data_IF_332187842361
#
_entry.id   IF_332187842361
#
_cell.length_a   1.000
_cell.length_b   1.000
_cell.length_c   1.000
_cell.angle_alpha   90.00
_cell.angle_beta   90.00
_cell.angle_gamma   90.00
#
_symmetry.space_group_name_H-M   'P 1'
#
loop_
_entity.id
_entity.type
_entity.pdbx_description
1 polymer ?
#
# COMPACT_ATOMS: atom_id res chain seq x y z
N UNK A 1 5.59 6.61 37.30
CA UNK A 1 5.65 5.39 37.08
C UNK A 1 6.96 4.57 37.56
N UNK A 2 6.85 3.64 38.09
CA UNK A 2 7.71 2.75 39.00
C UNK A 2 9.14 2.59 38.29
N UNK A 3 10.35 2.30 39.28
CA UNK A 3 11.71 2.78 38.37
C UNK A 3 11.79 1.54 37.42
N UNK A 4 11.06 0.19 37.81
CA UNK A 4 11.05 -1.22 36.94
C UNK A 4 10.40 -0.74 35.78
N UNK A 5 9.49 -0.40 35.79
CA UNK A 5 8.81 0.14 34.35
C UNK A 5 9.14 1.19 34.23
N UNK A 6 9.98 1.85 34.45
CA UNK A 6 10.59 3.16 33.82
C UNK A 6 11.96 2.05 32.84
N UNK A 7 12.76 1.19 33.33
CA UNK A 7 13.67 0.81 33.01
C UNK A 7 13.08 -0.81 32.13
N UNK A 8 11.67 -1.04 32.17
CA UNK A 8 11.58 -1.96 31.30
C UNK A 8 11.14 -1.16 29.85
N UNK A 9 10.48 0.33 30.05
CA UNK A 9 10.16 1.17 28.72
C UNK A 9 11.57 1.29 28.32
N UNK A 10 12.42 1.67 28.77
CA UNK A 10 13.51 2.34 28.43
C UNK A 10 14.36 1.17 27.34
N UNK A 11 14.41 0.08 27.58
CA UNK A 11 14.80 -1.18 27.42
C UNK A 11 13.84 -1.51 26.01
N UNK A 12 12.58 -1.79 25.72
CA UNK A 12 12.18 -1.86 24.82
C UNK A 12 11.92 -1.05 23.94
N UNK A 13 12.05 0.56 23.95
CA UNK A 13 12.56 0.92 23.41
C UNK A 13 14.23 1.22 22.48
N UNK A 14 14.56 1.19 23.32
CA UNK A 14 16.23 0.80 22.60
C UNK A 14 16.39 -0.22 21.73
N UNK A 15 15.63 -1.90 22.31
CA UNK A 15 15.73 -2.56 21.09
C UNK A 15 14.95 -2.70 20.06
N UNK A 16 13.81 -2.34 20.21
CA UNK A 16 12.99 -2.02 18.94
C UNK A 16 13.64 -0.69 17.71
N UNK A 17 14.31 0.20 18.55
CA UNK A 17 14.73 1.42 17.52
C UNK A 17 15.95 1.06 17.07
N UNK A 18 17.12 0.67 17.93
CA UNK A 18 18.43 0.02 17.33
C UNK A 18 18.40 -1.57 16.64
N UNK A 19 17.25 -2.18 16.40
CA UNK A 19 16.66 -3.33 15.71
C UNK A 19 16.63 -2.92 14.34
N UNK A 20 15.21 -1.98 14.20
CA UNK A 20 14.88 -1.38 13.34
C UNK A 20 16.23 -0.77 12.18
N UNK A 21 17.09 0.09 13.04
CA UNK A 21 17.99 0.75 13.11
C UNK A 21 19.35 0.51 12.22
N UNK A 22 19.86 -1.39 13.02
CA UNK A 22 20.49 -2.05 12.20
C UNK A 22 20.28 -2.51 10.95
N UNK A 23 18.77 -3.19 11.38
CA UNK A 23 18.48 -4.45 10.15
C UNK A 23 17.95 -3.65 8.66
N UNK A 24 18.46 -4.51 7.50
CA UNK A 24 18.12 -4.47 6.77
C UNK A 24 16.38 -4.77 6.33
N UNK A 25 15.36 -5.12 7.29
CA UNK A 25 14.39 -5.57 7.34
C UNK A 25 13.31 -4.26 7.12
N UNK A 26 12.36 -4.46 6.88
CA UNK A 26 11.20 -3.19 7.65
C UNK A 26 10.73 -2.75 8.84
N UNK A 27 10.68 -1.58 8.98
CA UNK A 27 10.09 -2.31 11.01
C UNK A 27 9.01 -3.25 11.22
N UNK A 28 8.21 -3.23 10.80
CA UNK A 28 7.01 -4.26 10.73
C UNK A 28 7.55 -5.88 10.91
N UNK A 29 8.59 -6.04 10.26
CA UNK A 29 9.25 -7.50 10.08
C UNK A 29 9.64 -7.40 11.14
N UNK A 30 10.71 -6.58 11.67
CA UNK A 30 11.79 -6.17 13.11
C UNK A 30 10.44 -6.28 13.94
N UNK A 31 9.39 -5.87 14.04
CA UNK A 31 8.32 -5.44 15.21
C UNK A 31 7.82 -7.05 15.57
N UNK A 32 7.70 -7.60 14.08
CA UNK A 32 7.24 -9.17 14.07
C UNK A 32 8.14 -9.85 14.91
N UNK A 33 9.28 -10.00 14.60
CA UNK A 33 10.04 -11.04 15.19
C UNK A 33 10.46 -10.92 16.62
N UNK A 34 10.73 -9.49 16.94
CA UNK A 34 11.26 -9.11 18.14
C UNK A 34 9.73 -9.70 19.28
N UNK A 35 8.52 -9.44 18.89
CA UNK A 35 7.57 -9.14 19.52
C UNK A 35 6.07 -10.28 18.95
N UNK A 36 6.98 -11.54 18.37
CA UNK A 36 5.90 -12.68 17.97
C UNK A 36 5.08 -12.81 19.23
N UNK A 37 3.78 -13.07 18.73
CA UNK A 37 2.64 -13.92 19.55
C UNK A 37 2.53 -13.05 20.91
N UNK A 38 2.80 -12.06 21.42
CA UNK A 38 2.60 -11.06 22.23
C UNK A 38 1.64 -10.39 21.98
N UNK A 39 0.64 -10.45 22.94
CA UNK A 39 -0.83 -9.36 23.30
C UNK A 39 -0.57 -8.38 24.01
N UNK A 40 -1.42 -7.14 24.03
CA UNK A 40 -1.69 -6.16 24.21
C UNK A 40 -1.00 -5.06 23.94
N UNK A 41 0.10 -4.17 24.76
CA UNK A 41 0.59 -3.19 24.39
C UNK A 41 1.73 -3.29 25.30
N UNK A 42 3.05 -2.82 24.42
CA UNK A 42 4.34 -2.65 24.95
C UNK A 42 4.15 -1.11 25.03
N UNK A 43 5.03 -0.07 26.73
CA UNK A 43 4.87 1.07 26.48
C UNK A 43 6.77 0.95 25.51
N UNK A 44 6.83 2.58 25.07
CA UNK A 44 8.11 2.66 24.56
C UNK A 44 8.06 4.45 25.46
N UNK A 45 8.98 5.09 25.19
CA UNK A 45 9.52 6.29 25.92
C UNK A 45 8.19 7.02 25.53
N UNK A 46 8.11 7.42 24.07
CA UNK A 46 7.15 8.43 23.22
C UNK A 46 5.41 7.91 23.52
N UNK A 47 5.50 6.62 23.19
CA UNK A 47 3.99 6.33 22.51
C UNK A 47 4.18 4.79 22.98
N UNK A 48 2.92 3.64 22.96
CA UNK A 48 2.71 2.64 23.33
C UNK A 48 2.41 1.90 21.48
N UNK A 49 3.45 0.40 21.99
CA UNK A 49 3.45 -0.53 20.29
C UNK A 49 2.74 -1.34 21.07
N UNK A 50 1.46 -1.57 20.03
CA UNK A 50 -0.05 -2.13 20.10
C UNK A 50 0.71 -3.70 19.13
N UNK A 51 0.21 -4.87 19.78
CA UNK A 51 0.86 -5.73 19.51
C UNK A 51 -0.46 -7.02 18.91
N UNK A 52 -1.25 -6.66 19.05
CA UNK A 52 -2.66 -7.30 18.80
C UNK A 52 -3.80 -6.66 18.21
N UNK A 53 -5.01 -6.97 17.24
CA UNK A 53 -6.23 -6.19 16.88
C UNK A 53 -7.15 -5.94 17.77
N UNK A 54 -7.29 -7.09 18.57
CA UNK A 54 -7.84 -6.77 19.74
C UNK A 54 -7.71 -5.42 20.63
N UNK A 55 -6.56 -5.40 21.06
CA UNK A 55 -6.30 -3.78 21.50
C UNK A 55 -6.33 -3.14 20.51
N UNK A 56 -5.69 -2.72 19.42
CA UNK A 56 -6.32 -1.96 18.42
C UNK A 56 -7.76 -1.00 18.55
N UNK A 57 -8.64 -2.01 18.26
CA UNK A 57 -9.91 -2.08 18.44
C UNK A 57 -10.61 -1.22 19.41
N UNK A 58 -10.15 -1.98 20.63
CA UNK A 58 -10.51 -1.29 22.25
C UNK A 58 -9.74 0.26 22.76
N UNK A 59 -8.84 0.67 21.51
CA UNK A 59 -8.24 1.48 22.17
C UNK A 59 -9.33 3.10 22.03
N UNK A 60 -9.25 3.91 22.93
CA UNK A 60 -9.87 5.56 22.46
C UNK A 60 -10.31 5.72 21.04
N UNK A 61 -11.58 5.95 20.61
CA UNK A 61 -11.77 6.34 19.14
C UNK A 61 -10.81 7.92 18.88
N UNK A 62 -10.21 8.55 17.87
CA UNK A 62 -9.64 9.26 17.69
C UNK A 62 -10.08 9.40 16.03
N UNK A 63 -10.37 10.60 16.16
CA UNK A 63 -10.20 11.23 14.90
C UNK A 63 -9.31 11.73 14.12
N UNK A 64 -8.21 12.19 14.80
CA UNK A 64 -6.83 12.51 14.88
C UNK A 64 -6.41 11.92 13.85
N UNK A 65 -5.34 12.57 12.82
CA UNK A 65 -4.60 11.94 11.25
C UNK A 65 -3.65 10.66 12.28
N UNK A 66 -3.34 9.75 10.97
CA UNK A 66 -2.28 9.06 11.66
C UNK A 66 -0.68 10.10 11.59
N UNK A 67 0.14 9.78 12.69
CA UNK A 67 1.31 10.73 12.62
C UNK A 67 2.08 10.51 10.97
N UNK A 68 2.81 11.13 10.80
CA UNK A 68 4.09 11.37 9.29
C UNK A 68 4.51 10.47 8.92
N UNK A 69 4.87 9.62 9.94
CA UNK A 69 5.47 8.41 9.38
C UNK A 69 4.18 7.84 8.42
N UNK A 70 3.24 7.66 8.42
CA UNK A 70 2.42 6.68 7.29
C UNK A 70 2.10 7.88 6.11
N UNK A 71 2.25 8.68 6.40
CA UNK A 71 1.45 10.37 5.58
C UNK A 71 2.43 10.93 4.68
N UNK A 72 3.99 10.22 4.26
CA UNK A 72 4.20 10.83 3.36
C UNK A 72 3.66 10.79 1.68
N UNK A 73 2.51 9.80 1.85
CA UNK A 73 1.81 10.31 0.76
C UNK A 73 1.62 10.93 -0.22
N UNK A 74 1.34 12.65 -0.16
CA UNK A 74 1.16 13.55 -0.80
C UNK A 74 2.53 14.08 -1.63
N UNK A 75 1.60 14.02 -2.84
CA UNK A 75 2.13 14.78 -3.97
C UNK A 75 2.69 16.05 -3.77
N UNK A 76 1.66 16.99 -3.44
CA UNK A 76 1.95 18.24 -3.97
C UNK A 76 2.25 19.12 -2.52
N UNK A 77 1.48 18.99 -1.06
CA UNK A 77 1.40 18.98 0.47
C UNK A 77 1.40 18.18 0.98
N UNK A 78 1.63 17.50 1.60
CA UNK A 78 1.38 17.09 2.78
C UNK A 78 0.06 17.39 3.76
N UNK A 79 -1.45 17.19 2.56
CA UNK A 79 -2.69 17.17 2.78
C UNK A 79 -3.04 16.86 4.03
N UNK A 80 -2.75 15.51 4.18
CA UNK A 80 -2.49 14.77 5.85
C UNK A 80 -2.33 15.54 6.70
N UNK A 81 -0.98 16.54 6.59
CA UNK A 81 -0.63 17.65 7.66
C UNK A 81 -1.15 18.80 7.84
N UNK A 82 -1.81 19.32 6.81
CA UNK A 82 -2.31 20.08 6.72
C UNK A 82 -4.09 20.24 7.27
N UNK A 83 -4.33 18.45 7.59
CA UNK A 83 -5.48 18.18 7.74
C UNK A 83 -5.33 17.74 9.70
N UNK A 84 -5.70 18.74 10.31
CA UNK A 84 -6.11 18.46 11.64
C UNK A 84 -7.55 19.23 11.55
N UNK A 85 -8.05 19.18 10.68
CA UNK A 85 -9.79 19.55 11.05
C UNK A 85 -10.18 18.28 10.46
N UNK A 86 -11.66 18.26 11.39
CA UNK A 86 -12.12 17.15 11.18
C UNK A 86 -12.97 17.40 9.81
N UNK A 87 -13.31 18.08 9.38
CA UNK A 87 -13.91 18.60 8.03
C UNK A 87 -13.81 18.31 7.23
N UNK A 88 -12.22 18.39 6.42
CA UNK A 88 -12.31 18.10 5.35
C UNK A 88 -11.78 16.81 4.28
N UNK A 89 -11.16 15.38 5.88
CA UNK A 89 -11.18 14.26 5.56
C UNK A 89 -12.22 13.64 5.34
N UNK A 90 -13.49 14.19 6.45
CA UNK A 90 -14.90 14.00 6.15
C UNK A 90 -15.60 14.38 5.04
N UNK A 91 -15.36 15.44 4.29
CA UNK A 91 -16.15 15.93 3.16
C UNK A 91 -15.11 14.88 1.46
N UNK A 92 -13.94 14.80 1.91
CA UNK A 92 -13.31 14.09 1.14
C UNK A 92 -13.93 12.43 0.84
N UNK A 93 -14.18 12.16 1.99
CA UNK A 93 -15.14 11.19 2.17
C UNK A 93 -16.77 10.73 1.66
N UNK A 94 -17.18 11.56 1.72
CA UNK A 94 -18.48 11.92 1.06
C UNK A 94 -18.18 11.72 -0.10
N UNK A 95 -17.47 12.57 -0.83
CA UNK A 95 -17.08 12.52 -2.01
C UNK A 95 -16.06 11.45 -3.06
N UNK A 96 -15.78 10.52 -2.15
CA UNK A 96 -15.34 9.18 -2.13
C UNK A 96 -16.13 8.60 -2.35
N UNK A 97 -17.52 8.14 -1.29
CA UNK A 97 -18.77 7.25 -1.83
C UNK A 97 -19.49 7.75 -3.11
N UNK A 98 -19.28 9.06 -3.61
CA UNK A 98 -20.19 9.77 -4.79
C UNK A 98 -19.55 8.42 -6.11
N UNK A 99 -18.30 8.18 -5.87
CA UNK A 99 -17.21 8.18 -7.23
C UNK A 99 -17.33 6.31 -6.81
N UNK A 100 -16.86 5.96 -5.65
CA UNK A 100 -17.10 4.64 -5.46
C UNK A 100 -18.16 3.88 -6.28
N UNK A 101 -19.25 4.09 -6.17
CA UNK A 101 -20.68 3.14 -7.25
C UNK A 101 -19.98 3.02 -8.85
N UNK A 102 -20.24 4.67 -8.96
CA UNK A 102 -19.79 5.02 -10.64
C UNK A 102 -18.16 4.23 -10.99
N UNK A 103 -17.94 4.07 -10.25
CA UNK A 103 -15.88 3.19 -10.67
C UNK A 103 -16.19 1.85 -10.80
N UNK A 104 -17.18 1.15 -9.44
CA UNK A 104 -17.42 0.15 -9.86
C UNK A 104 -18.21 -0.71 -10.91
N UNK A 105 -18.83 -0.13 -10.74
CA UNK A 105 -19.49 -0.16 -12.69
C UNK A 105 -18.91 0.08 -13.80
N UNK A 106 -17.97 0.68 -13.78
CA UNK A 106 -17.12 1.00 -15.02
C UNK A 106 -15.86 0.00 -14.92
N UNK A 107 -15.72 -0.81 -13.78
CA UNK A 107 -14.61 -1.77 -13.98
C UNK A 107 -15.04 -3.11 -14.07
N UNK A 108 -16.92 -3.29 -13.77
CA UNK A 108 -17.23 -4.49 -14.49
C UNK A 108 -17.61 -4.14 -16.15
N UNK A 109 -17.62 -3.11 -16.64
CA UNK A 109 -18.37 -2.98 -17.92
C UNK A 109 -16.91 -2.92 -18.96
N UNK A 110 -15.47 -2.39 -18.61
CA UNK A 110 -14.09 -2.36 -19.40
C UNK A 110 -13.69 -3.92 -19.27
N UNK A 111 -13.31 -4.41 -20.46
CA UNK A 111 -12.83 -5.57 -20.92
C UNK A 111 -11.40 -5.27 -21.07
N UNK A 112 -10.88 -5.09 -20.24
CA UNK A 112 -9.51 -4.94 -20.27
C UNK A 112 -8.26 -5.89 -20.70
N UNK A 113 -7.69 -5.81 -21.60
CA UNK A 113 -6.68 -7.09 -22.53
C UNK A 113 -5.18 -6.44 -22.13
N UNK A 114 -5.01 -7.07 -20.79
CA UNK A 114 -3.32 -6.74 -20.72
C UNK A 114 -2.45 -8.00 -20.78
N UNK A 115 -1.12 -8.18 -21.81
CA UNK A 115 -0.06 -9.04 -21.70
C UNK A 115 1.02 -8.45 -21.18
N UNK A 116 1.63 -9.27 -20.10
CA UNK A 116 3.04 -9.05 -19.43
C UNK A 116 3.64 -9.18 -20.60
N UNK A 117 5.23 -8.80 -20.80
CA UNK A 117 5.87 -9.12 -22.14
C UNK A 117 6.76 -10.09 -21.68
N UNK A 118 7.00 -10.65 -22.36
CA UNK A 118 8.22 -12.02 -21.54
C UNK A 118 9.63 -10.80 -21.16
N UNK A 119 9.55 -11.31 -19.96
CA UNK A 119 11.06 -10.60 -19.13
C UNK A 119 11.29 -11.09 -18.42
N UNK A 120 12.71 -11.27 -18.31
CA UNK A 120 13.75 -11.77 -17.26
C UNK A 120 13.85 -10.47 -16.56
N UNK A 121 13.25 -10.08 -15.48
CA UNK A 121 13.56 -8.95 -14.42
C UNK A 121 12.70 -8.19 -13.41
N UNK A 122 12.57 -6.74 -13.42
CA UNK A 122 11.55 -6.18 -12.29
C UNK A 122 10.33 -5.97 -12.98
N UNK A 123 9.28 -6.03 -12.81
CA UNK A 123 7.84 -5.97 -12.90
C UNK A 123 7.10 -5.40 -12.61
N UNK A 124 7.58 -4.78 -11.61
CA UNK A 124 6.81 -3.55 -10.50
C UNK A 124 6.37 -2.38 -11.51
N UNK A 125 6.78 -1.92 -12.45
CA UNK A 125 6.73 -0.52 -13.25
C UNK A 125 6.15 -1.17 -14.41
N UNK A 126 6.14 -2.18 -14.81
CA UNK A 126 4.92 -2.73 -15.94
C UNK A 126 3.87 -2.71 -15.48
N UNK A 127 3.66 -3.60 -14.55
CA UNK A 127 2.10 -3.20 -14.08
C UNK A 127 1.57 -1.97 -13.36
N UNK A 128 2.83 -1.30 -12.44
CA UNK A 128 2.34 0.14 -12.39
C UNK A 128 1.93 1.19 -13.66
N UNK A 129 2.02 0.79 -14.68
CA UNK A 129 2.01 1.96 -15.79
C UNK A 129 0.53 1.02 -16.04
N UNK A 130 0.28 -0.07 -16.12
CA UNK A 130 -0.79 -0.66 -16.58
C UNK A 130 -2.09 -0.25 -15.13
N UNK A 131 -1.77 -0.08 -13.93
CA UNK A 131 -2.45 0.29 -13.27
C UNK A 131 -2.88 2.14 -12.94
N UNK A 132 -1.69 2.71 -13.38
CA UNK A 132 -1.89 4.29 -13.91
C UNK A 132 -3.07 4.69 -15.08
N UNK A 133 -2.88 3.51 -15.86
CA UNK A 133 -3.66 4.20 -17.15
C UNK A 133 -5.27 3.80 -17.04
N UNK A 134 -5.22 2.44 -16.05
CA UNK A 134 -6.86 1.82 -15.61
C UNK A 134 -7.34 2.99 -14.26
N UNK A 135 -6.53 3.81 -13.64
CA UNK A 135 -6.63 4.90 -12.47
C UNK A 135 -7.02 6.07 -13.38
N UNK A 136 -6.78 6.71 -14.38
CA UNK A 136 -7.16 7.30 -15.17
C UNK A 136 -8.09 7.24 -16.14
N UNK A 137 -8.71 6.09 -16.69
CA UNK A 137 -9.24 5.08 -17.22
C UNK A 137 -10.64 5.71 -16.38
N UNK A 138 -10.29 4.99 -15.46
CA UNK A 138 -11.64 4.92 -14.33
C UNK A 138 -12.15 6.03 -13.89
N UNK A 139 -10.97 7.20 -13.37
CA UNK A 139 -11.90 8.36 -13.39
C UNK A 139 -12.41 9.20 -14.34
N UNK A 140 -12.00 9.15 -15.85
CA UNK A 140 -12.55 10.23 -16.57
C UNK A 140 -13.18 9.31 -18.06
N UNK A 141 -12.85 8.32 -17.79
CA UNK A 141 -13.80 7.26 -18.53
C UNK A 141 -13.59 7.22 -19.86
N UNK A 142 -11.65 7.70 -20.00
CA UNK A 142 -11.14 7.50 -21.43
C UNK A 142 -9.86 7.34 -21.21
N UNK A 143 -9.35 6.66 -22.52
CA UNK A 143 -7.80 6.51 -22.49
C UNK A 143 -7.33 7.99 -21.87
N UNK A 144 -6.46 7.94 -21.79
CA UNK A 144 -5.14 9.58 -21.32
C UNK A 144 -4.64 9.16 -22.87
N UNK A 145 -4.73 10.91 -23.37
CA UNK A 145 -3.88 10.78 -24.23
C UNK A 145 -2.54 11.19 -24.20
N UNK A 146 -1.25 11.02 -25.16
CA UNK A 146 -0.22 10.85 -24.57
C UNK A 146 0.73 11.70 -23.78
N UNK A 147 0.09 12.97 -24.16
CA UNK A 147 0.29 14.21 -23.02
C UNK A 147 -0.11 14.41 -22.07
N UNK A 148 -1.52 13.74 -21.30
CA UNK A 148 -1.77 13.52 -20.02
C UNK A 148 -1.16 12.39 -19.48
N UNK A 149 -0.90 11.49 -20.11
CA UNK A 149 0.03 10.11 -19.31
C UNK A 149 1.42 10.84 -19.81
N UNK A 150 1.98 11.44 -19.86
CA UNK A 150 3.38 12.13 -20.08
C UNK A 150 3.37 13.09 -19.08
N UNK A 151 2.88 13.50 -18.33
CA UNK A 151 2.29 14.91 -17.58
C UNK A 151 1.73 13.64 -15.97
N UNK A 152 0.80 13.32 -15.90
CA UNK A 152 0.25 12.30 -14.63
C UNK A 152 1.22 10.97 -14.29
N UNK A 153 1.88 10.42 -15.21
CA UNK A 153 2.57 9.28 -14.90
C UNK A 153 3.85 9.20 -14.02
N UNK A 154 4.76 10.58 -14.64
CA UNK A 154 5.97 10.64 -14.22
C UNK A 154 6.16 11.32 -12.49
N UNK A 155 4.35 12.09 -12.14
CA UNK A 155 4.94 12.37 -10.40
C UNK A 155 3.75 11.59 -9.67
N UNK A 156 3.07 10.03 -10.74
CA UNK A 156 2.97 9.26 -9.32
C UNK A 156 3.58 8.58 -9.22
N UNK A 157 4.63 7.91 -10.50
CA UNK A 157 5.41 6.91 -10.31
C UNK A 157 6.72 7.87 -9.10
N UNK A 158 7.19 8.65 -8.92
CA UNK A 158 7.86 9.45 -8.29
C UNK A 158 7.05 9.19 -6.77
N UNK A 159 6.18 10.11 -6.54
CA UNK A 159 5.24 9.40 -5.11
C UNK A 159 5.82 7.89 -4.81
N UNK A 160 5.45 6.98 -5.91
CA UNK A 160 5.98 5.41 -5.39
C UNK A 160 6.81 5.26 -5.33
N UNK A 161 7.94 5.91 -5.61
CA UNK A 161 9.48 5.55 -5.64
C UNK A 161 9.98 6.12 -4.44
N UNK A 162 9.23 7.79 -3.80
CA UNK A 162 9.27 7.67 -2.43
C UNK A 162 9.01 7.06 -1.49
N UNK A 163 7.74 6.17 -1.33
CA UNK A 163 6.55 5.49 -1.15
C UNK A 163 7.19 3.96 -0.72
N UNK A 164 8.16 3.78 -1.67
CA UNK A 164 8.66 2.55 -1.62
C UNK A 164 10.25 2.00 -1.13
N UNK A 165 10.65 3.80 -0.89
CA UNK A 165 11.98 4.04 -0.73
C UNK A 165 13.10 3.77 -1.87
N UNK A 166 12.32 3.88 -2.85
CA UNK A 166 14.19 4.50 -3.97
C UNK A 166 14.56 5.04 -3.89
N UNK A 167 13.80 6.08 -3.49
CA UNK A 167 14.38 7.66 -3.44
C UNK A 167 13.72 8.21 -2.12
N UNK A 168 14.82 9.18 -1.08
CA UNK A 168 13.93 9.68 -0.17
C UNK A 168 13.58 11.18 0.13
N UNK A 169 13.76 11.42 -1.68
CA UNK A 169 13.34 13.19 -1.25
C UNK A 169 12.40 13.20 -2.86
N UNK A 170 11.26 14.00 -2.35
CA UNK A 170 10.34 14.03 -3.45
C UNK A 170 10.42 15.10 -4.69
N UNK A 171 10.23 14.59 -6.43
CA UNK A 171 10.91 15.57 -7.67
C UNK A 171 9.80 16.68 -7.22
N UNK A 172 9.67 18.00 -7.16
CA UNK A 172 8.90 18.52 -7.08
C UNK A 172 8.38 19.71 -8.08
N UNK A 173 9.11 18.93 -9.12
CA UNK A 173 9.07 19.53 -10.50
C UNK A 173 7.39 18.68 -11.21
N UNK A 174 8.19 17.70 -11.22
CA UNK A 174 7.53 16.85 -12.23
C UNK A 174 6.15 16.66 -10.84
N UNK A 175 5.95 16.81 -9.49
CA UNK A 175 4.57 16.67 -9.04
C UNK A 175 3.98 18.15 -9.38
N UNK A 176 4.29 19.36 -9.46
CA UNK A 176 3.80 20.00 -10.02
C UNK A 176 3.09 19.80 -11.40
N UNK A 177 3.84 19.36 -12.52
CA UNK A 177 3.44 18.98 -13.89
C UNK A 177 2.01 18.36 -13.56
N UNK A 178 2.11 16.93 -11.96
CA UNK A 178 0.81 16.33 -12.66
C UNK A 178 0.01 17.39 -11.64
N UNK A 179 0.26 18.26 -11.03
CA UNK A 179 -0.90 18.91 -10.05
C UNK A 179 -1.68 19.61 -11.00
N UNK A 180 -0.77 20.40 -11.67
CA UNK A 180 -1.32 21.46 -12.84
C UNK A 180 -2.34 20.21 -13.81
N UNK A 181 -1.65 19.22 -14.76
CA UNK A 181 -2.68 18.78 -15.29
C UNK A 181 -3.92 17.98 -14.83
N UNK A 182 -3.95 17.81 -13.02
CA UNK A 182 -4.91 16.91 -12.92
C UNK A 182 -6.00 18.08 -12.66
N UNK A 183 -5.70 19.91 -12.15
CA UNK A 183 -6.38 21.30 -12.07
C UNK A 183 -6.51 21.13 -13.77
N UNK A 184 -6.21 21.43 -14.67
CA UNK A 184 -6.98 21.05 -16.02
C UNK A 184 -7.83 19.94 -16.07
N UNK A 185 -7.85 18.79 -15.87
CA UNK A 185 -8.69 17.53 -16.31
C UNK A 185 -10.13 18.58 -15.51
N UNK A 186 -9.97 18.50 -14.14
CA UNK A 186 -10.94 18.67 -13.39
C UNK A 186 -11.89 20.26 -13.83
N UNK A 187 -11.13 21.12 -14.04
CA UNK A 187 -11.31 22.40 -14.57
C UNK A 187 -12.66 21.97 -16.21
N UNK A 188 -11.68 21.53 -17.36
CA UNK A 188 -12.30 21.03 -18.18
C UNK A 188 -13.79 19.79 -17.89
N UNK A 189 -13.90 19.45 -16.87
CA UNK A 189 -15.25 19.14 -16.70
C UNK A 189 -15.87 18.43 -17.33
N UNK A 190 -15.25 17.17 -18.02
CA UNK A 190 -16.09 16.48 -18.93
C UNK A 190 -16.74 15.74 -18.65
N UNK A 191 -18.18 15.30 -19.39
CA UNK A 191 -19.32 15.40 -19.00
C UNK A 191 -18.96 13.47 -18.44
N UNK A 192 -18.31 12.90 -18.58
CA UNK A 192 -17.63 11.36 -18.36
C UNK A 192 -17.02 11.66 -16.97
N UNK A 193 -16.55 12.73 -16.65
CA UNK A 193 -15.64 12.68 -15.16
C UNK A 193 -16.52 12.28 -14.14
N UNK A 194 -16.12 11.48 -13.15
CA UNK A 194 -16.82 10.87 -11.99
C UNK A 194 -17.51 11.52 -11.08
N UNK A 195 -16.90 12.95 -11.02
CA UNK A 195 -17.05 14.06 -10.25
C UNK A 195 -17.95 15.03 -10.69
N UNK A 196 -18.23 15.17 -12.15
CA UNK A 196 -19.05 16.43 -13.07
C UNK A 196 -20.30 16.50 -12.30
N UNK A 197 -21.20 15.44 -12.06
CA UNK A 197 -22.23 16.09 -11.55
C UNK A 197 -22.18 16.28 -9.40
N UNK A 198 -20.91 15.93 -8.84
CA UNK A 198 -20.90 16.12 -7.48
C UNK A 198 -20.82 17.62 -7.18
N UNK A 199 -21.86 17.71 -6.48
CA UNK A 199 -21.83 19.47 -5.72
C UNK A 199 -20.87 19.20 -4.65
N UNK A 200 -20.79 18.17 -3.52
CA UNK A 200 -19.68 18.31 -2.86
C UNK A 200 -18.36 18.55 -3.10
N UNK A 201 -17.97 17.88 -4.09
CA UNK A 201 -16.87 17.96 -4.49
C UNK A 201 -16.24 19.32 -5.19
N UNK A 202 -17.31 20.13 -5.65
CA UNK A 202 -17.17 21.43 -6.13
C UNK A 202 -17.17 22.13 -4.87
N UNK A 203 -17.78 22.04 -3.92
CA UNK A 203 -17.93 22.60 -2.98
C UNK A 203 -16.45 23.04 -2.00
N UNK A 204 -15.23 21.90 -2.24
CA UNK A 204 -13.78 22.00 -1.77
C UNK A 204 -13.01 23.26 -2.53
N UNK A 205 -12.07 23.76 -1.69
CA UNK A 205 -11.27 24.26 -2.25
C UNK A 205 -10.41 23.41 -3.16
N UNK A 206 -9.53 24.56 -4.27
CA UNK A 206 -8.75 23.74 -5.57
C UNK A 206 -8.28 22.61 -5.09
N UNK A 207 -7.14 22.96 -3.97
CA UNK A 207 -6.41 21.84 -3.46
C UNK A 207 -7.00 20.72 -2.71
N UNK A 208 -8.07 20.49 -2.20
CA UNK A 208 -8.62 18.94 -1.71
C UNK A 208 -9.70 18.49 -3.23
N UNK A 209 -9.74 19.60 -4.26
CA UNK A 209 -10.44 19.00 -5.24
C UNK A 209 -9.09 17.88 -6.13
N UNK A 210 -8.28 18.84 -6.44
CA UNK A 210 -7.06 17.82 -7.06
C UNK A 210 -6.41 17.01 -6.01
N UNK A 211 -6.54 17.38 -4.35
CA UNK A 211 -6.38 15.75 -3.97
C UNK A 211 -7.16 14.98 -3.70
N UNK A 212 -8.37 14.54 -3.89
CA UNK A 212 -9.40 13.77 -4.06
C UNK A 212 -8.87 12.61 -5.53
N UNK A 213 -8.89 13.60 -6.43
CA UNK A 213 -8.48 13.03 -8.01
C UNK A 213 -7.15 12.47 -7.67
N UNK A 214 -5.88 12.69 -7.22
CA UNK A 214 -4.59 12.42 -7.74
C UNK A 214 -4.34 11.93 -6.43
N UNK A 215 -4.67 12.06 -4.78
CA UNK A 215 -4.18 10.86 -3.95
C UNK A 215 -5.03 10.04 -3.83
N UNK A 216 -6.27 10.12 -3.34
CA UNK A 216 -7.12 9.35 -2.79
C UNK A 216 -7.63 8.15 -4.18
N UNK A 217 -7.72 8.61 -5.31
CA UNK A 217 -8.31 7.47 -6.36
C UNK A 217 -6.98 7.48 -7.54
N UNK A 218 -6.06 8.06 -8.20
CA UNK A 218 -5.38 8.13 -9.23
C UNK A 218 -3.80 6.97 -8.61
N UNK A 219 -3.51 7.67 -7.19
CA UNK A 219 -2.10 7.25 -6.60
C UNK A 219 -2.49 6.28 -5.66
N UNK A 220 -3.65 6.13 -5.00
CA UNK A 220 -4.42 4.91 -4.52
C UNK A 220 -4.51 3.48 -5.14
N UNK A 221 -5.15 3.58 -6.57
CA UNK A 221 -5.32 2.72 -6.75
C UNK A 221 -3.73 2.31 -8.34
N UNK A 222 -2.99 3.19 -8.42
CA UNK A 222 -1.83 3.06 -9.16
C UNK A 222 -0.86 2.17 -8.18
N UNK A 223 -0.79 2.32 -6.87
CA UNK A 223 0.48 1.82 -5.82
C UNK A 223 -0.16 0.90 -5.50
N UNK A 224 -1.59 1.06 -4.36
CA UNK A 224 -1.63 -0.42 -3.78
C UNK A 224 -2.18 -1.35 -4.75
N UNK A 225 -3.27 -0.95 -5.38
CA UNK A 225 -3.51 -2.35 -6.57
C UNK A 225 -2.38 -2.56 -7.20
N UNK A 226 -0.95 -2.23 -8.22
CA UNK A 226 -0.13 -2.80 -8.15
C UNK A 226 0.77 -3.54 -7.32
N UNK A 227 1.05 -3.39 -5.58
CA UNK A 227 1.20 -4.32 -5.00
C UNK A 227 0.56 -5.28 -4.71
N UNK A 228 -0.61 -5.43 -4.36
CA UNK A 228 -1.52 -6.06 -4.25
C UNK A 228 -1.12 -7.13 -5.35
N UNK A 229 -1.17 -6.75 -7.01
CA UNK A 229 -1.23 -7.86 -8.08
C UNK A 229 -0.14 -8.18 -8.12
N UNK A 230 0.89 -7.53 -7.78
CA UNK A 230 2.39 -8.20 -7.69
C UNK A 230 2.60 -9.14 -6.77
N UNK A 231 2.01 -8.89 -5.35
CA UNK A 231 2.21 -10.46 -4.43
C UNK A 231 1.64 -11.41 -4.53
N UNK A 232 -0.03 -11.29 -5.34
CA UNK A 232 -0.55 -12.09 -5.87
C UNK A 232 0.63 -13.03 -6.85
N UNK A 233 1.03 -12.47 -8.21
CA UNK A 233 1.70 -13.10 -9.02
C UNK A 233 2.62 -14.01 -8.38
N UNK A 234 3.50 -13.15 -7.77
CA UNK A 234 4.37 -14.44 -6.66
C UNK A 234 3.68 -15.51 -5.67
N UNK A 235 2.45 -15.04 -5.48
CA UNK A 235 2.24 -16.16 -4.68
C UNK A 235 1.41 -17.73 -5.63
N UNK A 236 1.19 -16.81 -6.21
CA UNK A 236 0.33 -17.72 -7.75
C UNK A 236 1.53 -18.74 -8.52
N UNK A 237 2.61 -18.47 -8.19
CA UNK A 237 4.06 -19.07 -8.68
C UNK A 237 4.11 -20.20 -7.85
N UNK A 238 3.41 -20.37 -6.63
CA UNK A 238 3.66 -21.40 -6.02
C UNK A 238 2.64 -21.95 -5.91
N UNK A 239 1.86 -21.48 -5.68
CA UNK A 239 -0.18 -21.88 -5.41
C UNK A 239 -1.56 -21.48 -6.40
N UNK A 240 -0.89 -21.83 -7.67
CA UNK A 240 -1.46 -21.59 -8.81
C UNK A 240 -2.93 -22.60 -8.62
N UNK A 241 -3.28 -23.57 -7.64
CA UNK A 241 -4.23 -24.23 -7.88
C UNK A 241 -5.28 -23.25 -6.77
N UNK A 242 -4.74 -22.57 -5.71
CA UNK A 242 -5.58 -21.95 -4.69
C UNK A 242 -5.90 -20.69 -5.65
N UNK A 243 -5.61 -20.06 -5.91
CA UNK A 243 -6.09 -19.07 -7.00
C UNK A 243 -7.07 -19.37 -8.36
N UNK A 244 -7.41 -20.46 -8.51
CA UNK A 244 -7.64 -20.83 -9.59
C UNK A 244 -9.32 -21.12 -8.27
N UNK A 245 -9.11 -22.14 -7.36
CA UNK A 245 -10.60 -22.21 -6.57
C UNK A 245 -10.98 -21.39 -6.24
N UNK A 246 -10.64 -20.36 -5.29
CA UNK A 246 -10.92 -19.14 -4.64
C UNK A 246 -10.28 -17.87 -4.48
N UNK A 247 -10.03 -17.15 -5.87
CA UNK A 247 -9.25 -15.62 -6.08
C UNK A 247 -9.80 -14.90 -4.23
N UNK A 248 -11.07 -14.67 -3.93
CA UNK A 248 -11.36 -13.83 -2.89
C UNK A 248 -10.86 -14.18 -1.50
N UNK A 249 -10.50 -15.25 -1.10
CA UNK A 249 -9.80 -16.19 0.01
C UNK A 249 -8.51 -15.67 -0.40
N UNK A 250 -7.93 -15.98 -1.74
CA UNK A 250 -6.85 -15.75 -2.02
C UNK A 250 -5.96 -14.25 -2.16
N UNK A 251 -6.83 -13.52 -2.18
CA UNK A 251 -6.76 -11.77 -1.87
C UNK A 251 -6.64 -11.63 -0.37
N UNK A 252 -7.38 -12.04 0.52
CA UNK A 252 -7.40 -12.15 1.94
C UNK A 252 -6.39 -12.41 2.02
N UNK A 253 -5.78 -13.36 1.95
CA UNK A 253 -4.75 -13.96 2.46
C UNK A 253 -3.41 -13.63 2.18
N UNK A 254 -3.42 -13.22 1.18
CA UNK A 254 -2.18 -12.31 0.21
C UNK A 254 -1.94 -10.73 1.09
N UNK A 255 -3.03 -10.16 1.51
CA UNK A 255 -3.21 -8.87 2.01
C UNK A 255 -2.74 -9.41 3.30
N UNK A 256 -2.91 -10.16 4.20
CA UNK A 256 -3.28 -10.55 5.64
C UNK A 256 -1.65 -10.99 5.71
N UNK A 257 -0.69 -11.53 4.75
CA UNK A 257 0.73 -11.71 5.01
C UNK A 257 1.68 -10.98 4.42
N UNK A 258 1.02 -10.26 3.45
CA UNK A 258 1.99 -8.77 2.84
C UNK A 258 0.53 -8.20 2.64
N UNK A 259 0.69 -7.54 4.40
CA UNK A 259 -0.43 -5.95 4.24
C UNK A 259 0.74 -4.73 3.29
N UNK A 260 -0.13 -4.04 2.46
CA UNK A 260 0.39 -3.01 1.95
C UNK A 260 1.12 -2.12 2.22
N UNK A 261 0.82 -1.66 3.98
CA UNK A 261 1.31 -0.69 4.56
C UNK A 261 2.27 -1.45 5.85
N UNK A 262 3.08 -0.54 6.18
CA UNK A 262 4.01 -1.55 7.24
C UNK A 262 3.11 -1.41 8.77
N UNK A 263 3.53 0.07 9.45
CA UNK A 263 3.32 0.67 10.16
C UNK A 263 1.96 1.88 9.81
N UNK A 264 0.94 1.66 11.20
CA UNK A 264 -0.02 2.89 11.43
C UNK A 264 0.96 3.55 13.07
N UNK A 265 0.89 4.68 12.74
CA UNK A 265 1.17 5.45 13.89
C UNK A 265 0.22 6.68 14.30
N UNK A 266 0.13 6.45 15.57
CA UNK A 266 -1.18 7.79 16.24
C UNK A 266 -0.14 8.80 16.88
N UNK A 267 -0.55 9.62 16.67
CA UNK A 267 0.31 11.25 17.30
C UNK A 267 -1.00 10.91 18.77
N UNK A 268 -0.09 11.68 20.07
CA UNK A 268 -0.81 11.82 21.41
C UNK A 268 -2.02 12.54 21.41
N UNK A 269 -3.05 12.62 21.86
CA UNK A 269 -3.95 13.28 22.20
C UNK A 269 -4.70 13.38 23.23
N UNK A 270 -4.57 14.70 23.49
CA UNK A 270 -5.17 15.11 25.58
C UNK A 270 -4.67 14.22 26.09
N UNK A 271 -5.16 13.41 27.22
CA UNK A 271 -4.72 12.77 27.85
C UNK A 271 -3.83 11.14 27.67
N UNK A 272 -4.51 10.95 26.05
CA UNK A 272 -4.30 9.50 25.55
C UNK A 272 -2.28 9.57 24.82
N UNK A 273 -2.15 8.59 25.12
CA UNK A 273 -0.72 8.54 24.53
C UNK A 273 -0.39 8.36 23.46
N UNK A 274 0.09 8.74 22.45
CA UNK A 274 0.44 8.52 21.08
C UNK A 274 0.51 6.50 20.66
N UNK A 275 0.40 6.16 19.40
CA UNK A 275 1.18 4.71 19.03
C UNK A 275 1.17 4.14 18.32
N UNK A 276 2.10 3.35 17.88
CA UNK A 276 2.32 2.56 17.02
C UNK A 276 1.76 0.75 16.87
N UNK A 277 1.70 0.29 15.76
CA UNK A 277 1.18 -0.64 15.40
C UNK A 277 1.49 -1.16 13.88
N UNK A 278 2.14 -2.36 14.00
CA UNK A 278 3.17 -3.23 12.79
C UNK A 278 1.82 -3.70 12.09
N UNK A 279 1.34 -3.57 11.04
CA UNK A 279 0.24 -4.56 10.12
C UNK A 279 0.84 -5.94 9.62
N UNK A 280 1.93 -6.50 9.65
CA UNK A 280 2.88 -7.70 9.60
C UNK A 280 2.47 -8.22 11.22
N UNK A 281 2.64 -7.65 11.81
CA UNK A 281 2.23 -8.03 13.33
C UNK A 281 0.69 -7.90 13.29
N UNK A 282 -0.13 -7.58 13.80
CA UNK A 282 -1.46 -6.93 13.74
C UNK A 282 -2.41 -8.59 12.65
N UNK A 283 -1.59 -8.54 11.85
CA UNK A 283 -2.28 -10.11 10.38
C UNK A 283 -1.74 -10.98 10.77
N UNK A 284 -0.62 -11.36 11.77
CA UNK A 284 -0.10 -12.78 12.14
C UNK A 284 -0.78 -13.15 13.01
N UNK A 285 -0.91 -12.43 13.98
CA UNK A 285 -1.17 -12.72 16.09
C UNK A 285 -2.57 -13.23 15.37
N UNK A 286 -2.48 -14.41 16.55
CA UNK A 286 -3.93 -14.80 16.34
C UNK A 286 -3.92 -15.43 15.39
N UNK A 287 -3.38 -16.17 14.50
CA UNK A 287 -3.47 -16.89 13.27
C UNK A 287 -2.46 -17.85 13.11
N UNK A 288 -3.08 -19.09 13.16
CA UNK A 288 -2.27 -20.51 13.07
C UNK A 288 -1.81 -20.56 11.91
N UNK A 289 -0.55 -21.24 11.95
CA UNK A 289 0.82 -20.64 11.41
C UNK A 289 0.70 -19.86 10.54
N UNK A 290 1.01 -18.30 11.46
CA UNK A 290 1.05 -17.20 10.85
C UNK A 290 1.80 -16.93 9.28
N UNK A 291 3.10 -17.04 9.46
CA UNK A 291 3.75 -17.24 7.98
C UNK A 291 3.62 -18.33 6.98
N UNK A 292 2.16 -18.78 6.98
CA UNK A 292 1.82 -19.61 5.78
C UNK A 292 0.98 -18.72 5.28
N UNK A 293 0.63 -19.52 3.61
CA UNK A 293 -0.06 -18.69 2.88
C UNK A 293 -1.23 -19.81 2.88
N UNK A 294 -2.56 -19.93 3.44
CA UNK A 294 -3.49 -20.58 3.68
C UNK A 294 -4.98 -19.97 3.18
N UNK A 295 -4.87 -20.04 1.84
CA UNK A 295 -7.03 -18.93 1.46
C UNK A 295 -8.00 -19.54 2.21
N UNK A 296 -7.63 -21.44 2.27
CA UNK A 296 -8.72 -22.32 2.90
C UNK A 296 -9.29 -21.03 4.63
N UNK A 297 -8.32 -20.77 4.69
CA UNK A 297 -8.77 -20.26 6.26
C UNK A 297 -10.04 -19.46 6.96
N UNK A 298 -9.98 -18.71 5.09
CA UNK A 298 -11.43 -17.61 5.22
C UNK A 298 -12.56 -18.22 5.22
N UNK A 299 -12.80 -19.26 5.45
CA UNK A 299 -14.28 -20.31 5.16
C UNK A 299 -14.06 -21.09 6.73
N UNK A 300 -13.70 -20.04 7.34
CA UNK A 300 -14.13 -20.58 8.64
C UNK A 300 -14.28 -19.11 9.72
N UNK A 301 -15.73 -19.81 9.97
CA UNK A 301 -16.05 -17.76 10.21
C UNK A 301 -15.82 -17.09 11.29
N UNK A 302 -14.88 -17.89 12.15
CA UNK A 302 -14.53 -17.45 13.83
C UNK A 302 -12.65 -17.29 12.77
N UNK A 303 -12.31 -16.19 12.27
CA UNK A 303 -11.17 -15.91 12.43
C UNK A 303 -10.62 -14.58 12.54
N UNK A 304 -9.35 -14.43 13.39
CA UNK A 304 -8.88 -12.61 13.37
C UNK A 304 -9.85 -11.72 12.11
N UNK A 305 -9.37 -10.54 12.90
CA UNK A 305 -10.19 -9.34 11.68
C UNK A 305 -8.51 -9.22 10.49
N UNK A 306 -8.98 -8.88 9.32
CA UNK A 306 -7.80 -8.38 8.63
C UNK A 306 -8.06 -7.32 8.75
N UNK A 307 -6.60 -6.69 9.13
CA UNK A 307 -6.48 -5.32 9.63
C UNK A 307 -5.70 -4.51 8.43
N UNK A 308 -5.28 -5.22 7.51
CA UNK A 308 -5.20 -4.57 6.00
C UNK A 308 -5.71 -3.62 5.34
N UNK A 309 -7.14 -3.72 5.77
CA UNK A 309 -8.26 -2.43 5.38
C UNK A 309 -8.60 -1.39 6.24
N UNK A 310 -7.83 -1.25 7.18
CA UNK A 310 -7.92 -0.30 8.12
C UNK A 310 -9.08 -0.50 9.58
N UNK A 311 -8.68 -0.25 10.27
CA UNK A 311 -10.47 -0.18 11.43
C UNK A 311 -11.08 1.75 11.95
N UNK A 312 -12.17 1.08 12.53
CA UNK A 312 -12.66 2.00 13.15
C UNK A 312 -13.61 3.18 12.10
N UNK A 313 -13.39 4.51 12.28
CA UNK A 313 -13.77 5.36 11.31
C UNK A 313 -12.80 5.67 10.06
N UNK A 314 -11.55 5.13 10.07
CA UNK A 314 -10.43 4.88 9.18
C UNK A 314 -10.53 3.71 8.29
N UNK A 315 -11.20 3.03 8.58
CA UNK A 315 -11.52 2.18 7.76
C UNK A 315 -11.41 2.32 5.90
N UNK A 316 -10.74 1.92 5.58
CA UNK A 316 -10.63 2.02 3.82
C UNK A 316 -12.23 1.69 3.19
N UNK A 317 -12.48 3.10 2.90
CA UNK A 317 -13.70 3.22 1.79
C UNK A 317 -13.58 2.29 0.68
N UNK A 318 -12.28 2.15 -0.59
CA UNK A 318 -11.70 1.43 -1.45
C UNK A 318 -11.89 -0.06 -1.33
N UNK A 319 -12.47 -0.98 0.10
CA UNK A 319 -11.74 -2.26 -0.73
C UNK A 319 -12.54 -2.72 -1.59
N UNK A 320 -13.86 -2.77 -1.92
CA UNK A 320 -14.81 -3.14 -2.51
C UNK A 320 -13.67 -2.93 -4.41
N UNK A 321 -13.61 -1.65 -4.55
CA UNK A 321 -12.65 -0.87 -5.90
C UNK A 321 -11.35 -2.01 -5.96
N UNK A 322 -10.74 -2.11 -4.93
CA UNK A 322 -8.59 -2.04 -4.71
C UNK A 322 -9.11 -3.82 -5.32
N UNK A 323 -9.89 -4.62 -4.58
CA UNK A 323 -10.33 -6.37 -4.88
C UNK A 323 -10.88 -5.94 -5.99
N UNK A 324 -11.59 -5.59 -6.94
CA UNK A 324 -12.04 -5.55 -7.83
C UNK A 324 -11.27 -5.39 -8.88
N UNK A 325 -10.73 -4.35 -9.18
CA UNK A 325 -9.69 -3.94 -9.61
C UNK A 325 -8.23 -4.89 -10.03
N UNK A 326 -7.47 -5.11 -8.71
CA UNK A 326 -7.04 -6.24 -8.87
C UNK A 326 -6.75 -7.53 -9.24
N UNK A 327 -8.06 -8.16 -8.67
CA UNK A 327 -8.58 -9.37 -9.39
C UNK A 327 -8.97 -9.48 -10.99
N UNK A 328 -9.06 -8.22 -11.31
CA UNK A 328 -9.67 -8.03 -12.64
C UNK A 328 -8.23 -7.98 -13.69
N UNK A 329 -7.40 -7.50 -13.23
CA UNK A 329 -5.98 -7.42 -13.99
C UNK A 329 -4.94 -8.69 -13.27
N UNK A 330 -5.23 -9.11 -12.49
CA UNK A 330 -4.36 -10.60 -11.75
C UNK A 330 -5.09 -12.02 -12.84
N UNK A 331 -6.48 -11.63 -13.04
CA UNK A 331 -7.00 -12.88 -14.15
C UNK A 331 -6.50 -12.41 -15.32
N UNK A 332 -6.73 -11.39 -15.93
CA UNK A 332 -6.35 -11.59 -17.46
C UNK A 332 -5.10 -11.79 -17.71
N UNK A 333 -4.36 -11.59 -17.00
CA UNK A 333 -2.74 -11.49 -16.66
C UNK A 333 -2.39 -13.65 -17.03
N UNK A 334 -3.31 -13.83 -15.89
CA UNK A 334 -3.09 -15.37 -15.24
C UNK A 334 -3.76 -16.59 -16.32
N UNK A 335 -4.72 -15.84 -17.10
CA UNK A 335 -5.54 -16.24 -18.28
C UNK A 335 -4.79 -16.22 -19.50
N UNK A 336 -4.27 -15.19 -19.59
CA UNK A 336 -3.06 -15.54 -21.10
C UNK A 336 -2.77 -17.04 -21.12
N UNK A 337 -2.93 -17.72 -22.49
CA UNK A 337 -2.93 -18.68 -22.49
C UNK A 337 -1.14 -19.35 -22.57
N UNK A 338 -1.07 -20.19 -21.70
CA UNK A 338 0.54 -20.70 -21.80
C UNK A 338 1.49 -19.54 -20.50
N UNK A 339 0.58 -18.61 -19.89
CA UNK A 339 0.89 -18.17 -18.87
C UNK A 339 1.90 -18.80 -18.00
N UNK A 340 3.24 -18.13 -17.61
CA UNK A 340 4.00 -19.21 -16.45
C UNK A 340 4.68 -17.69 -15.77
N UNK A 341 4.96 -17.73 -14.61
CA UNK A 341 5.84 -17.40 -13.65
C UNK A 341 6.80 -17.90 -12.45
N UNK A 342 7.89 -17.36 -13.03
CA UNK A 342 8.78 -17.54 -11.63
C UNK A 342 9.67 -16.67 -10.78
N UNK A 343 9.77 -16.32 -9.73
CA UNK A 343 10.46 -15.52 -8.95
C UNK A 343 12.14 -15.78 -9.35
N UNK A 344 12.92 -15.03 -8.88
CA UNK A 344 14.65 -15.21 -9.22
C UNK A 344 14.70 -15.71 -8.55
N UNK A 345 15.84 -16.50 -8.01
CA UNK A 345 16.25 -17.96 -7.03
C UNK A 345 16.69 -17.01 -5.78
N UNK A 346 17.13 -15.83 -5.78
CA UNK A 346 17.71 -15.39 -4.51
C UNK A 346 16.66 -13.95 -4.04
N UNK A 347 15.62 -14.36 -4.67
CA UNK A 347 14.44 -13.36 -4.22
C UNK A 347 13.80 -13.45 -3.28
N UNK A 348 14.39 -12.66 -2.02
CA UNK A 348 12.87 -12.83 -0.86
C UNK A 348 11.73 -12.20 -1.00
N UNK A 349 10.60 -12.81 -1.34
CA UNK A 349 9.02 -12.24 -1.14
C UNK A 349 8.74 -11.24 0.09
N UNK A 350 9.34 -10.05 -0.24
CA UNK A 350 9.03 -8.78 0.54
C UNK A 350 8.20 -8.17 0.27
N UNK A 351 7.37 -7.51 1.36
CA UNK A 351 6.20 -6.86 0.58
C UNK A 351 6.86 -5.48 0.46
N UNK A 352 7.56 -4.60 1.06
CA UNK A 352 8.07 -2.95 0.16
C UNK A 352 8.53 -3.51 -0.96
N UNK A 353 8.82 -4.64 -1.50
CA UNK A 353 9.66 -4.61 -3.22
C UNK A 353 11.22 -3.74 -3.10
N UNK A 354 11.32 -4.17 -2.32
CA UNK A 354 12.60 -2.94 -2.02
C UNK A 354 13.76 -3.30 -3.23
N UNK A 355 13.95 -4.84 -3.65
CA UNK A 355 14.33 -4.63 -5.45
C UNK A 355 13.66 -4.55 -6.24
N UNK A 356 12.18 -4.15 -6.30
CA UNK A 356 10.87 -4.58 -7.38
C UNK A 356 10.57 -5.67 -7.13
N UNK A 357 9.79 -6.29 -7.95
CA UNK A 357 9.15 -7.66 -8.19
C UNK A 357 10.14 -8.30 -9.33
N UNK A 358 11.26 -9.03 -8.53
CA UNK A 358 11.87 -9.46 -10.05
C UNK A 358 11.50 -10.86 -10.00
N UNK A 359 11.27 -11.19 -11.19
CA UNK A 359 10.81 -12.35 -12.04
C UNK A 359 11.28 -12.38 -13.01
N UNK A 360 11.19 -14.08 -13.86
CA UNK A 360 10.80 -14.45 -15.22
C UNK A 360 9.39 -15.10 -15.29
N UNK A 361 9.12 -14.10 -16.33
CA UNK A 361 7.37 -14.02 -17.23
C UNK A 361 7.77 -15.13 -18.73
N UNK A 362 6.78 -15.52 -18.84
CA UNK A 362 6.88 -16.57 -20.34
C UNK A 362 5.30 -16.96 -20.49
N UNK A 363 5.29 -17.32 -21.54
CA UNK A 363 4.26 -18.13 -22.97
C UNK A 363 4.76 -19.49 -22.81
N UNK A 364 3.87 -20.35 -22.76
CA UNK A 364 4.38 -21.62 -22.99
C UNK A 364 5.14 -22.74 -22.26
N UNK A 365 5.92 -23.36 -22.82
CA UNK A 365 6.94 -24.46 -22.09
C UNK A 365 7.90 -24.01 -20.87
N UNK A 366 8.21 -23.85 -19.85
CA UNK A 366 8.80 -23.48 -19.07
C UNK A 366 10.30 -23.70 -19.65
N UNK A 367 11.53 -22.71 -19.47
CA UNK A 367 12.61 -23.55 -19.93
C UNK A 367 13.55 -23.97 -18.78
N UNK A 368 14.23 -24.93 -18.50
CA UNK A 368 14.86 -25.14 -17.76
C UNK A 368 15.87 -24.76 -16.77
N UNK A 369 16.24 -23.59 -17.46
CA UNK A 369 17.24 -22.67 -16.69
C UNK A 369 16.25 -21.47 -15.77
N UNK A 370 15.08 -21.69 -15.90
CA UNK A 370 14.17 -21.13 -15.12
C UNK A 370 14.26 -20.80 -13.68
N UNK A 371 14.55 -22.20 -12.90
CA UNK A 371 14.97 -22.50 -11.31
C UNK A 371 16.20 -21.65 -11.02
N UNK A 372 17.45 -21.59 -11.75
CA UNK A 372 18.55 -21.55 -11.80
C UNK A 372 18.60 -19.68 -11.42
N UNK A 373 17.83 -19.14 -12.11
CA UNK A 373 18.08 -17.72 -12.37
C UNK A 373 17.96 -16.68 -11.27
N UNK A 374 18.72 -15.80 -11.21
CA UNK A 374 19.21 -15.07 -10.39
C UNK A 374 19.25 -13.50 -10.63
N UNK A 375 18.77 -12.50 -10.26
CA UNK A 375 18.93 -11.13 -10.36
C UNK A 375 19.94 -10.72 -9.92
N UNK A 376 20.63 -9.65 -10.36
CA UNK A 376 21.99 -8.91 -9.99
C UNK A 376 21.51 -7.61 -8.97
N UNK A 377 22.64 -7.55 -8.03
CA UNK A 377 22.56 -6.03 -7.49
C UNK A 377 21.48 -5.96 -6.35
N UNK A 378 21.30 -7.52 -5.57
CA UNK A 378 19.71 -7.29 -4.53
C UNK A 378 21.03 -6.82 -3.63
N UNK A 379 22.08 -6.46 -3.27
CA UNK A 379 22.77 -5.90 -1.61
C UNK A 379 23.10 -4.50 -2.11
N UNK A 380 23.03 -4.42 -3.11
CA UNK A 380 22.97 -2.49 -3.58
C UNK A 380 21.90 -1.80 -3.23
N UNK A 381 20.57 -2.93 -3.78
CA UNK A 381 19.59 -2.22 -3.31
C UNK A 381 18.74 -2.18 -2.57
N UNK A 382 19.08 -3.20 -1.63
CA UNK A 382 18.70 -3.41 0.10
C UNK A 382 19.71 -2.12 0.45
N UNK A 383 21.04 -1.65 0.71
CA UNK A 383 21.31 -0.97 1.26
C UNK A 383 21.12 0.59 0.97
N UNK A 384 20.68 0.76 -0.64
CA UNK A 384 19.66 2.32 -1.14
C UNK A 384 18.63 1.91 -0.04
N UNK A 385 17.64 0.88 -0.02
CA UNK A 385 16.35 1.19 0.35
C UNK A 385 16.81 1.53 2.52
N UNK A 386 17.77 0.53 2.65
CA UNK A 386 18.22 0.92 3.92
C UNK A 386 18.58 2.41 4.45
N UNK A 387 19.52 3.28 3.65
CA UNK A 387 19.90 4.37 3.44
C UNK A 387 18.87 5.12 3.46
N UNK A 388 17.70 4.99 2.58
CA UNK A 388 15.91 5.72 2.33
C UNK A 388 15.31 6.10 3.55
N UNK A 389 15.33 4.76 4.23
CA UNK A 389 14.80 4.70 5.36
C UNK A 389 15.36 4.77 6.49
N UNK A 390 16.49 5.45 6.69
CA UNK A 390 17.01 6.23 7.86
C UNK A 390 17.12 7.51 7.84
N UNK A 391 17.34 8.02 6.77
CA UNK A 391 17.66 9.66 6.36
C UNK A 391 15.69 10.08 6.42
N UNK A 392 14.66 8.88 6.09
CA UNK A 392 13.56 9.45 6.76
C UNK A 392 13.02 9.48 8.16
N UNK A 393 13.54 8.21 8.56
CA UNK A 393 13.25 8.05 10.24
C UNK A 393 13.96 9.30 10.85
N UNK A 394 15.13 9.76 10.31
CA UNK A 394 15.80 11.15 10.80
C UNK A 394 15.10 12.26 10.93
N UNK A 395 14.77 12.37 9.33
CA UNK A 395 14.05 13.92 9.18
C UNK A 395 12.25 13.47 9.61
N UNK A 396 11.71 12.57 10.15
CA UNK A 396 10.66 12.58 11.25
C UNK A 396 10.69 12.98 12.34
N UNK A 397 12.34 13.34 12.93
CA UNK A 397 12.26 13.32 14.58
C UNK A 397 11.92 12.11 15.36
N UNK A 398 12.09 11.12 14.90
CA UNK A 398 12.01 9.61 15.14
C UNK A 398 13.50 8.96 16.40
N UNK A 399 14.50 9.60 15.63
CA UNK A 399 15.86 9.29 16.26
C UNK A 399 16.38 10.80 17.00
N UNK A 400 16.19 11.93 17.15
CA UNK A 400 16.06 12.96 17.61
C UNK A 400 16.60 13.43 18.94
#
# INVERSE_FOLDING_TARGET
MNLINGLVTLYYTILLYLSAFFSLETPGTVIWKLFKNRKGKISLISRDLICDSETLINLPKCAKPLDGFTNALCPFIPTFLIDNNDRYWKQRRIVFSHADPIIDERILEKSFHFKLENKKGNILWDIFEIMSKISFELMFNRIPTENEFNDIYPGLLDINKVIKRFTSTPDMQIRQKFYDRTLLLIQQNETNFVFNNCKDFYDMNELHQVSSVAEDFLTTISVQCTDLVCHMLLLYSQYPNDFHNDIENSINETLRLYPLTDIWARQPYRKHRGWIASLVQLNRNGWTQPDSFLPQRWNIENHPQLMSWGFDIRRCPAKKIATNISKLVFENIIKTEGFWIKPAKNFEHERTFPYGCQVWIGYGQIPNEVNSWKFNRKFQMQCRRWLCERLRMIDQNELN
#
